data_IF_050711662654
#
_entry.id   IF_050711662654
#
_cell.length_a   1.000
_cell.length_b   1.000
_cell.length_c   1.000
_cell.angle_alpha   90.00
_cell.angle_beta   90.00
_cell.angle_gamma   90.00
#
_symmetry.space_group_name_H-M   'P 1'
#
loop_
_entity.id
_entity.type
_entity.pdbx_description
1 polymer ?
#
# COMPACT_ATOMS: atom_id res chain seq x y z
N UNK A 1 20.61 18.38 -17.56
CA UNK A 1 19.08 18.13 -17.85
C UNK A 1 18.77 18.37 -16.81
N UNK A 2 17.47 18.97 -16.75
CA UNK A 2 16.53 18.50 -15.73
C UNK A 2 15.81 17.20 -15.48
N UNK A 3 15.88 16.66 -14.27
CA UNK A 3 15.10 15.56 -13.94
C UNK A 3 13.46 15.58 -14.53
N UNK A 4 12.93 16.53 -14.24
CA UNK A 4 11.92 17.29 -14.87
C UNK A 4 11.44 16.58 -16.71
N UNK A 5 12.41 17.78 -17.04
CA UNK A 5 12.47 17.44 -18.69
C UNK A 5 12.56 16.47 -18.97
N UNK A 6 13.45 15.23 -18.77
CA UNK A 6 14.19 13.98 -19.13
C UNK A 6 12.85 13.15 -18.50
N UNK A 7 11.72 12.99 -17.85
CA UNK A 7 11.27 12.62 -17.24
C UNK A 7 9.83 12.53 -18.36
N UNK A 8 9.62 13.99 -18.82
CA UNK A 8 8.58 14.18 -19.61
C UNK A 8 8.87 13.94 -21.00
N UNK A 9 9.86 13.75 -21.57
CA UNK A 9 10.65 13.43 -22.62
C UNK A 9 9.97 12.14 -22.53
N UNK A 10 10.70 10.80 -21.79
CA UNK A 10 10.46 9.37 -21.33
C UNK A 10 8.88 9.32 -21.67
N UNK A 11 7.96 9.77 -21.18
CA UNK A 11 6.48 9.97 -20.47
C UNK A 11 6.02 10.16 -22.46
N UNK A 12 6.40 11.10 -22.98
CA UNK A 12 6.15 11.32 -24.36
C UNK A 12 6.42 10.19 -25.16
N UNK A 13 7.71 9.53 -25.64
CA UNK A 13 8.17 8.68 -26.19
C UNK A 13 7.85 7.36 -25.78
N UNK A 14 7.54 6.96 -24.23
CA UNK A 14 6.74 5.79 -23.92
C UNK A 14 5.37 5.64 -24.44
N UNK A 15 4.49 6.81 -24.24
CA UNK A 15 3.09 6.82 -24.36
C UNK A 15 2.59 7.55 -25.77
N UNK A 16 3.49 8.28 -26.20
CA UNK A 16 2.57 8.98 -27.39
C UNK A 16 2.68 10.66 -27.43
N UNK A 17 2.84 11.63 -28.21
CA UNK A 17 2.90 13.32 -28.04
C UNK A 17 1.50 13.54 -27.93
N UNK A 18 0.91 12.88 -27.79
CA UNK A 18 -1.11 13.16 -27.36
C UNK A 18 -0.98 13.46 -25.88
N UNK A 19 0.44 12.84 -24.95
CA UNK A 19 0.14 12.88 -23.55
C UNK A 19 1.23 14.34 -23.23
N UNK A 20 1.97 14.79 -24.17
CA UNK A 20 3.29 15.78 -23.99
C UNK A 20 2.23 17.35 -23.11
N UNK A 21 0.97 17.55 -22.96
CA UNK A 21 0.17 18.38 -21.98
C UNK A 21 0.13 17.67 -20.56
N UNK A 22 0.16 16.66 -20.13
CA UNK A 22 -0.10 16.00 -19.07
C UNK A 22 1.07 15.88 -18.30
N UNK A 23 1.02 16.17 -16.90
CA UNK A 23 1.66 16.32 -16.00
C UNK A 23 2.03 14.67 -15.70
N UNK A 24 3.95 14.84 -15.08
CA UNK A 24 4.50 13.99 -14.87
C UNK A 24 3.80 12.92 -13.51
N UNK A 25 3.24 12.00 -13.61
CA UNK A 25 2.89 11.03 -12.15
C UNK A 25 3.68 10.25 -11.68
N UNK A 26 5.49 10.03 -12.58
CA UNK A 26 6.46 9.28 -11.92
C UNK A 26 6.68 9.69 -10.65
N UNK A 27 6.98 10.80 -10.83
CA UNK A 27 7.86 11.52 -9.40
C UNK A 27 6.83 11.76 -8.62
N UNK A 28 5.52 12.04 -8.42
CA UNK A 28 4.85 12.18 -7.32
C UNK A 28 4.47 10.39 -6.85
N UNK A 29 4.70 9.16 -7.70
CA UNK A 29 4.25 8.11 -7.41
C UNK A 29 6.09 7.79 -6.55
N UNK A 30 6.64 8.22 -7.08
CA UNK A 30 8.51 7.86 -6.19
C UNK A 30 8.23 8.69 -5.09
N UNK A 31 7.90 10.10 -4.66
CA UNK A 31 7.53 10.67 -3.62
C UNK A 31 6.70 10.70 -2.44
N UNK A 32 6.02 9.64 -3.16
CA UNK A 32 4.96 8.95 -2.19
C UNK A 32 5.11 7.34 -1.50
N UNK A 33 6.05 6.89 -2.24
CA UNK A 33 6.70 5.17 -2.07
C UNK A 33 7.04 5.19 -0.61
N UNK A 34 7.82 6.19 -0.21
CA UNK A 34 8.08 5.70 1.70
C UNK A 34 7.55 5.37 2.06
N UNK A 35 6.26 5.95 2.68
CA UNK A 35 5.27 5.73 3.42
C UNK A 35 4.77 4.08 3.04
N UNK A 36 4.55 3.70 2.24
CA UNK A 36 4.61 2.05 1.62
C UNK A 36 5.35 1.45 2.41
N UNK A 37 6.56 1.75 2.26
CA UNK A 37 7.75 1.13 3.12
C UNK A 37 7.90 0.94 4.33
N UNK A 38 7.41 1.97 4.65
CA UNK A 38 7.78 2.36 6.81
C UNK A 38 6.27 2.61 7.36
N UNK A 39 5.45 2.66 6.76
CA UNK A 39 4.12 3.32 7.37
C UNK A 39 3.55 2.66 8.60
N UNK A 40 3.73 0.87 8.32
CA UNK A 40 3.33 0.19 9.31
C UNK A 40 4.47 -0.21 10.55
N UNK A 41 5.80 0.26 10.17
CA UNK A 41 6.70 -0.09 10.98
C UNK A 41 6.79 1.14 11.97
N UNK A 42 6.93 0.58 13.45
CA UNK A 42 7.34 1.83 14.32
C UNK A 42 8.96 2.39 14.47
N UNK A 43 8.87 3.85 14.36
CA UNK A 43 10.10 4.64 14.45
C UNK A 43 10.84 4.57 15.23
N UNK A 44 12.28 4.24 14.65
CA UNK A 44 13.70 3.63 15.62
C UNK A 44 13.70 1.90 15.06
N UNK A 45 13.43 1.46 14.46
CA UNK A 45 13.13 0.48 13.99
C UNK A 45 14.64 0.50 12.41
N UNK A 46 14.28 1.34 11.74
CA UNK A 46 15.34 1.66 10.43
C UNK A 46 16.62 1.59 10.93
N UNK A 47 16.86 1.89 12.02
CA UNK A 47 18.42 2.52 12.84
C UNK A 47 18.60 0.43 13.65
N UNK A 48 17.88 0.31 13.96
CA UNK A 48 17.90 -1.38 14.08
C UNK A 48 18.25 -2.46 13.57
N UNK A 49 17.56 -2.29 12.17
CA UNK A 49 17.20 -2.92 11.05
C UNK A 49 18.56 -3.70 10.91
N UNK A 50 19.42 -3.08 10.81
CA UNK A 50 21.20 -3.74 10.69
C UNK A 50 21.81 -3.91 11.80
N UNK A 51 21.28 -4.10 13.01
CA UNK A 51 21.77 -4.68 14.22
C UNK A 51 20.75 -6.23 14.68
N UNK A 52 19.47 -5.90 14.24
CA UNK A 52 18.47 -7.23 14.97
C UNK A 52 18.32 -7.82 13.98
N UNK A 53 19.07 -9.01 13.95
CA UNK A 53 18.09 -9.84 12.77
C UNK A 53 17.12 -10.79 12.59
N UNK A 54 16.29 -9.45 12.39
CA UNK A 54 14.69 -9.70 11.70
C UNK A 54 13.84 -9.29 12.35
N UNK A 55 13.93 -8.57 13.46
CA UNK A 55 12.77 -8.46 14.31
C UNK A 55 12.23 -7.17 14.27
N UNK A 56 11.14 -6.81 12.99
CA UNK A 56 10.60 -5.65 12.75
C UNK A 56 9.61 -5.22 13.88
N UNK A 57 9.67 -4.08 14.85
CA UNK A 57 8.89 -3.88 15.33
C UNK A 57 7.73 -3.01 14.58
N UNK A 58 6.46 -3.73 14.85
CA UNK A 58 5.40 -2.69 14.04
C UNK A 58 4.32 -1.88 15.05
N UNK A 59 3.90 -0.68 14.46
CA UNK A 59 2.75 -0.21 15.28
C UNK A 59 1.63 -1.11 16.04
N UNK A 60 1.80 -0.33 17.38
CA UNK A 60 0.77 -0.75 17.79
C UNK A 60 -0.40 -0.66 17.36
N UNK A 61 -1.76 -1.91 18.04
CA UNK A 61 -2.98 -2.00 17.32
C UNK A 61 -3.42 -1.06 18.48
N UNK A 62 -5.17 -0.55 18.11
CA UNK A 62 -5.78 0.23 18.69
C UNK A 62 -6.04 -0.34 19.90
N UNK A 63 -5.88 -0.25 21.40
CA UNK A 63 -6.32 -0.96 22.53
C UNK A 63 -6.94 -0.14 23.73
N UNK A 64 -6.04 0.75 23.73
CA UNK A 64 -6.26 1.77 25.05
C UNK A 64 -7.72 2.88 24.77
N UNK A 65 -7.75 3.84 25.16
CA UNK A 65 -8.61 4.85 24.90
C UNK A 65 -9.21 5.20 23.73
N UNK A 66 -10.34 5.50 23.31
CA UNK A 66 -11.30 6.50 22.25
C UNK A 66 -10.16 7.35 21.64
N UNK A 67 -9.59 7.33 20.49
CA UNK A 67 -8.45 8.26 20.10
C UNK A 67 -6.79 8.36 20.39
N UNK A 68 -6.70 7.31 21.62
CA UNK A 68 -5.73 7.71 22.00
C UNK A 68 -4.61 7.17 21.28
N UNK A 69 -4.38 5.28 20.34
CA UNK A 69 -3.82 5.62 18.96
C UNK A 69 -3.61 6.19 18.04
N UNK A 70 -4.95 7.34 17.84
CA UNK A 70 -4.97 8.45 16.86
C UNK A 70 -4.01 9.48 17.38
N UNK A 71 -3.39 9.56 18.34
CA UNK A 71 -3.38 10.90 18.98
C UNK A 71 -1.33 9.97 19.21
N UNK A 72 -1.54 9.03 19.14
CA UNK A 72 0.40 8.95 19.12
C UNK A 72 0.62 8.46 18.35
N UNK A 73 0.00 8.61 16.53
CA UNK A 73 0.23 8.04 15.79
C UNK A 73 0.30 9.49 14.54
N UNK A 74 -0.36 10.86 15.05
CA UNK A 74 -0.72 11.53 14.60
C UNK A 74 -0.20 12.20 13.35
N UNK A 75 1.22 12.30 13.69
CA UNK A 75 2.02 12.92 12.77
C UNK A 75 1.71 12.07 11.27
N UNK A 76 2.26 10.48 11.47
CA UNK A 76 2.00 9.36 10.57
C UNK A 76 0.89 9.66 9.95
N UNK A 77 -0.83 10.34 10.65
CA UNK A 77 -1.92 10.11 10.28
C UNK A 77 -1.87 11.21 9.07
N UNK A 78 -1.17 12.81 9.56
CA UNK A 78 -0.97 13.53 8.69
C UNK A 78 -0.50 13.18 7.14
N UNK A 79 1.09 12.30 7.40
CA UNK A 79 1.69 11.61 6.31
C UNK A 79 0.73 11.17 5.41
N UNK A 80 -0.17 9.96 5.78
CA UNK A 80 -1.17 9.59 5.60
C UNK A 80 -2.29 10.06 4.79
N UNK A 81 -2.71 11.18 4.79
CA UNK A 81 -3.66 11.83 4.48
C UNK A 81 -3.06 12.72 3.35
N UNK A 82 -1.95 12.89 3.43
CA UNK A 82 -1.32 13.50 2.48
C UNK A 82 -0.43 12.50 1.04
N UNK A 83 -0.25 11.26 1.36
CA UNK A 83 -0.09 10.33 0.36
C UNK A 83 -0.94 9.55 -0.20
N UNK A 84 -2.51 10.11 0.68
CA UNK A 84 -3.43 9.44 -0.17
C UNK A 84 -4.01 10.45 -1.13
N UNK A 85 -4.50 11.78 -0.82
CA UNK A 85 -4.73 12.62 -1.52
C UNK A 85 -3.45 12.83 -2.96
N UNK A 86 -2.02 12.49 -2.91
CA UNK A 86 -1.18 12.30 -3.92
C UNK A 86 -1.63 10.89 -4.67
N UNK A 87 -1.94 10.16 -4.26
CA UNK A 87 -2.55 8.76 -4.56
C UNK A 87 -3.35 9.01 -5.60
N UNK A 88 -4.77 9.52 -5.00
CA UNK A 88 -5.81 10.19 -5.80
C UNK A 88 -5.89 10.72 -6.67
N UNK A 89 -4.60 11.93 -6.99
CA UNK A 89 -4.54 12.18 -7.52
C UNK A 89 -3.53 12.14 -8.84
N UNK A 90 -3.08 10.51 -8.53
CA UNK A 90 -2.40 10.26 -9.55
C UNK A 90 -3.21 9.10 -10.21
N UNK A 91 -3.89 8.50 -9.54
CA UNK A 91 -5.16 7.24 -10.60
C UNK A 91 -6.10 8.56 -10.61
N UNK A 92 -6.39 9.85 -10.80
CA UNK A 92 -7.13 10.79 -11.99
C UNK A 92 -6.14 11.29 -12.72
N UNK A 93 -5.09 11.07 -13.00
CA UNK A 93 -3.70 11.65 -14.14
C UNK A 93 -3.05 9.88 -14.95
N UNK A 94 -3.25 9.06 -14.33
CA UNK A 94 -2.87 7.49 -15.24
C UNK A 94 -4.64 7.38 -15.73
N UNK A 95 -5.93 7.85 -15.53
CA UNK A 95 -7.00 7.43 -16.41
C UNK A 95 -6.47 8.38 -17.53
N UNK A 96 -6.11 9.96 -17.76
CA UNK A 96 -5.87 11.16 -18.66
C UNK A 96 -5.08 10.52 -19.33
N UNK A 97 -3.99 9.69 -18.74
CA UNK A 97 -3.18 9.02 -19.72
C UNK A 97 -3.23 8.35 -20.43
N UNK A 98 -4.08 7.26 -20.11
CA UNK A 98 -4.99 6.02 -21.05
C UNK A 98 -5.48 6.38 -21.74
N UNK A 99 -7.03 7.54 -21.63
CA UNK A 99 -7.58 7.88 -22.71
C UNK A 99 -6.14 8.74 -23.75
N UNK A 100 -5.68 9.24 -23.09
CA UNK A 100 -4.62 10.00 -24.72
C UNK A 100 -3.67 8.96 -25.26
N UNK A 101 -3.10 7.99 -24.69
CA UNK A 101 -1.82 7.51 -24.81
C UNK A 101 -2.46 6.00 -26.48
N UNK A 102 -1.06 6.36 -27.31
CA UNK A 102 -1.45 5.84 -28.10
C UNK A 102 -0.66 4.52 -28.19
N UNK A 103 0.16 4.26 -27.30
CA UNK A 103 0.42 2.66 -27.19
C UNK A 103 1.14 2.41 -25.50
N UNK A 104 0.93 1.26 -25.37
CA UNK A 104 2.09 1.21 -23.93
C UNK A 104 1.11 1.10 -23.05
N UNK A 105 -0.28 0.95 -23.62
CA UNK A 105 -1.48 0.67 -22.09
C UNK A 105 -1.26 -0.32 -21.16
N UNK A 106 -0.48 -1.10 -21.31
CA UNK A 106 0.26 -2.73 -20.65
C UNK A 106 0.80 -1.51 -19.44
N UNK A 107 1.83 -0.90 -19.66
CA UNK A 107 2.68 0.12 -18.99
C UNK A 107 1.67 1.13 -17.80
N UNK A 108 0.62 1.27 -18.56
CA UNK A 108 -0.53 2.25 -17.78
C UNK A 108 -1.21 1.95 -16.44
N UNK A 109 -1.57 0.25 -17.33
CA UNK A 109 -2.26 -0.59 -15.94
C UNK A 109 -1.35 -0.69 -14.77
N UNK A 110 -0.31 -1.39 -15.34
CA UNK A 110 0.94 -1.57 -14.64
C UNK A 110 1.56 -0.37 -13.50
N UNK A 111 1.47 0.84 -14.07
CA UNK A 111 1.40 2.03 -13.19
C UNK A 111 0.23 2.09 -12.28
N UNK A 112 -1.29 1.88 -12.95
CA UNK A 112 -1.74 1.85 -11.69
C UNK A 112 -2.44 0.84 -10.99
N UNK A 113 -1.59 -0.34 -11.17
CA UNK A 113 -2.20 -0.92 -10.15
C UNK A 113 -0.48 -0.82 -8.77
N UNK A 114 0.12 -0.40 -9.76
CA UNK A 114 1.52 0.38 -8.37
C UNK A 114 0.84 1.24 -7.13
N UNK A 115 0.57 2.30 -8.16
CA UNK A 115 -0.57 3.01 -7.16
C UNK A 115 -1.17 3.09 -6.46
N UNK A 116 -2.04 2.09 -6.65
CA UNK A 116 -3.01 1.63 -6.01
C UNK A 116 -2.47 0.38 -4.36
N UNK A 117 -0.86 -0.11 -4.96
CA UNK A 117 -0.73 -0.80 -4.09
C UNK A 117 0.39 -0.38 -2.98
N UNK A 118 0.22 0.64 -3.43
CA UNK A 118 1.49 1.69 -2.83
C UNK A 118 0.61 2.64 -1.82
N UNK A 119 0.01 2.94 -2.35
CA UNK A 119 -1.69 3.84 -1.44
C UNK A 119 -1.92 3.23 -0.49
N UNK A 120 -1.96 1.84 -0.55
CA UNK A 120 -2.99 0.94 0.21
C UNK A 120 -2.29 1.46 1.92
N UNK A 121 -1.21 1.27 2.37
CA UNK A 121 -0.49 1.43 3.47
C UNK A 121 -1.57 2.64 4.13
N UNK A 122 -1.43 3.87 3.73
CA UNK A 122 -2.25 5.37 3.86
C UNK A 122 -3.38 5.22 4.29
N UNK A 123 -4.37 4.68 2.93
CA UNK A 123 -5.73 3.91 3.29
C UNK A 123 -6.15 3.05 4.68
N UNK A 124 -5.31 2.11 4.83
CA UNK A 124 -4.91 1.12 5.81
C UNK A 124 -5.12 2.19 7.71
N UNK A 125 -3.61 3.10 7.31
CA UNK A 125 -3.90 3.94 8.54
C UNK A 125 -4.54 4.56 9.09
N UNK A 126 -5.61 5.64 7.92
CA UNK A 126 -6.60 6.22 7.80
C UNK A 126 -8.09 5.38 8.39
N UNK A 127 -8.26 4.06 7.87
CA UNK A 127 -9.29 3.18 8.43
C UNK A 127 -9.16 2.98 9.57
N UNK A 128 -7.87 2.44 10.76
CA UNK A 128 -7.34 2.19 11.94
C UNK A 128 -7.31 3.17 12.80
N UNK A 129 -7.54 4.80 12.08
CA UNK A 129 -7.73 5.78 12.92
C UNK A 129 -9.33 6.09 13.52
N UNK A 130 -9.90 6.33 12.24
CA UNK A 130 -11.42 6.06 12.28
C UNK A 130 -11.96 4.92 13.15
N UNK A 131 -11.47 3.19 12.95
CA UNK A 131 -11.82 2.61 14.31
C UNK A 131 -11.30 3.02 15.11
N UNK A 132 -10.43 3.27 15.53
CA UNK A 132 -9.84 4.22 17.44
C UNK A 132 -10.63 5.20 17.74
N UNK A 133 -11.47 5.95 16.79
CA UNK A 133 -12.40 7.29 17.33
C UNK A 133 -13.41 5.89 17.69
N UNK A 134 -13.99 5.81 16.49
CA UNK A 134 -15.56 5.39 16.79
C UNK A 134 -16.01 3.91 17.33
N UNK A 135 -15.39 2.80 17.18
CA UNK A 135 -14.90 1.80 17.72
C UNK A 135 -16.63 1.11 17.71
N UNK A 136 -17.11 1.56 16.79
CA UNK A 136 -18.25 0.79 16.25
C UNK A 136 -18.64 -0.07 15.14
N UNK A 137 -19.27 -0.92 14.95
CA UNK A 137 -19.04 -1.98 13.62
C UNK A 137 -18.68 -1.88 11.99
N UNK A 138 -19.26 -0.66 12.21
CA UNK A 138 -19.26 -0.02 10.97
C UNK A 138 -18.23 0.52 10.43
N UNK A 139 -17.06 1.24 11.40
CA UNK A 139 -15.59 1.15 11.85
C UNK A 139 -15.00 -0.26 10.73
N UNK A 140 -15.41 -0.74 12.09
CA UNK A 140 -14.89 -2.62 12.07
C UNK A 140 -15.13 -2.94 10.46
N UNK A 141 -16.27 -3.05 9.93
CA UNK A 141 -16.53 -3.14 9.05
C UNK A 141 -15.72 -2.42 7.14
N UNK A 142 -15.68 -1.20 7.94
CA UNK A 142 -15.12 -0.36 6.49
C UNK A 142 -13.27 -0.97 6.99
N UNK A 143 -12.52 -1.06 8.06
CA UNK A 143 -11.46 -1.43 8.04
C UNK A 143 -11.21 -3.25 7.53
N UNK A 144 -12.40 -3.52 7.67
CA UNK A 144 -12.13 -4.95 7.22
C UNK A 144 -12.71 -4.77 5.61
N UNK A 145 -13.12 -4.63 5.05
CA UNK A 145 -13.03 -3.86 3.46
C UNK A 145 -12.18 -3.29 3.46
N UNK A 146 -11.34 -2.36 4.06
CA UNK A 146 -9.84 -2.14 3.25
C UNK A 146 -8.95 -2.82 2.93
N UNK A 147 -9.23 -3.99 4.35
CA UNK A 147 -8.00 -5.36 3.63
C UNK A 147 -8.09 -6.47 2.93
N UNK A 148 -9.88 -6.70 2.64
CA UNK A 148 -9.85 -7.10 1.64
C UNK A 148 -10.01 -6.72 -0.18
N UNK A 149 -9.96 -5.16 -0.13
CA UNK A 149 -9.52 -4.49 -1.45
C UNK A 149 -8.14 -4.79 -1.69
N UNK A 150 -7.62 -5.00 -0.74
CA UNK A 150 -5.51 -5.25 -0.71
C UNK A 150 -5.49 -6.47 -1.41
N UNK A 151 -6.33 -7.78 -0.72
CA UNK A 151 -6.22 -9.09 -1.59
C UNK A 151 -6.66 -9.17 -3.43
N UNK A 152 -7.88 -7.98 -3.34
CA UNK A 152 -8.32 -7.51 -4.53
C UNK A 152 -7.49 -7.02 -6.13
N UNK A 153 -6.60 -5.67 -5.25
CA UNK A 153 -5.00 -5.11 -5.73
C UNK A 153 -4.29 -6.37 -6.08
N UNK A 154 -3.71 -6.98 -5.36
CA UNK A 154 -2.75 -7.75 -5.62
C UNK A 154 -2.80 -9.13 -6.12
N UNK A 155 -4.23 -9.49 -6.53
CA UNK A 155 -4.93 -10.56 -7.66
C UNK A 155 -4.87 -10.07 -8.92
N UNK A 156 -5.13 -8.78 -9.28
CA UNK A 156 -5.25 -7.88 -10.44
C UNK A 156 -4.07 -7.82 -10.49
N UNK A 157 -2.84 -7.58 -10.02
CA UNK A 157 -1.33 -7.60 -10.04
C UNK A 157 -1.09 -8.80 -10.83
N UNK A 158 -0.96 -9.79 -10.14
CA UNK A 158 -0.73 -11.27 -10.44
C UNK A 158 -1.06 -11.23 -11.78
N UNK A 159 -2.52 -11.09 -11.95
CA UNK A 159 -3.43 -11.40 -13.10
C UNK A 159 -2.41 -10.66 -14.24
N UNK A 160 -2.34 -9.36 -14.14
CA UNK A 160 -1.68 -8.59 -14.93
C UNK A 160 -0.19 -8.95 -15.37
N UNK A 161 0.44 -9.07 -14.59
CA UNK A 161 1.59 -9.76 -14.42
C UNK A 161 2.04 -10.93 -15.05
N UNK A 162 1.43 -11.62 -14.80
CA UNK A 162 1.39 -13.14 -15.71
C UNK A 162 0.92 -13.07 -17.29
N UNK A 163 0.28 -11.95 -17.77
CA UNK A 163 0.50 -11.63 -18.89
C UNK A 163 2.02 -11.49 -20.08
N UNK A 164 2.80 -11.42 -19.07
CA UNK A 164 4.35 -10.74 -19.84
C UNK A 164 5.35 -11.46 -18.95
N UNK A 165 5.47 -11.98 -17.74
CA UNK A 165 6.14 -12.63 -16.91
C UNK A 165 5.29 -14.51 -16.16
N UNK A 166 6.36 -14.74 -16.24
CA UNK A 166 5.99 -16.29 -14.62
C UNK A 166 5.63 -15.84 -13.50
N UNK A 167 4.85 -16.11 -13.13
CA UNK A 167 4.79 -15.25 -11.30
C UNK A 167 5.25 -16.84 -10.41
N UNK A 168 4.96 -18.27 -11.11
CA UNK A 168 5.37 -19.21 -10.53
C UNK A 168 6.45 -18.93 -10.26
N UNK A 169 7.09 -19.39 -8.85
CA UNK A 169 8.45 -19.30 -8.15
C UNK A 169 8.72 -20.71 -8.07
N UNK A 170 10.21 -21.12 -8.94
CA UNK A 170 10.42 -22.50 -9.61
C UNK A 170 10.79 -23.01 -7.95
N UNK A 171 10.27 -24.58 -7.71
CA UNK A 171 10.61 -25.28 -6.26
C UNK A 171 12.18 -25.30 -6.13
N UNK A 172 12.59 -24.28 -4.90
CA UNK A 172 13.88 -24.16 -4.31
C UNK A 172 14.42 -22.33 -4.36
N UNK A 173 13.32 -21.88 -5.09
CA UNK A 173 13.42 -20.69 -5.24
C UNK A 173 13.47 -19.77 -4.16
N UNK A 174 14.37 -18.99 -3.52
CA UNK A 174 14.39 -18.60 -2.10
C UNK A 174 14.59 -16.85 -2.14
N UNK A 175 12.99 -16.11 -2.21
CA UNK A 175 13.34 -14.64 -2.12
C UNK A 175 14.47 -14.00 -1.33
N UNK A 176 15.33 -13.05 -1.78
CA UNK A 176 16.24 -12.23 -1.05
C UNK A 176 15.50 -11.74 0.52
N UNK A 177 16.54 -12.33 1.30
CA UNK A 177 16.07 -11.92 3.11
C UNK A 177 15.88 -10.96 2.92
N UNK A 178 15.94 -9.06 2.24
CA UNK A 178 15.31 -8.11 2.26
C UNK A 178 13.78 -8.04 1.97
N UNK A 179 13.88 -9.21 1.06
CA UNK A 179 11.53 -9.11 0.79
C UNK A 179 11.16 -9.97 1.98
N UNK A 180 11.76 -10.98 2.39
CA UNK A 180 10.87 -12.09 3.27
C UNK A 180 11.05 -11.11 4.64
N UNK A 181 12.04 -10.49 5.09
CA UNK A 181 11.59 -9.81 6.65
C UNK A 181 10.50 -8.48 6.77
N UNK A 182 10.39 -7.78 4.93
CA UNK A 182 9.37 -7.14 5.02
C UNK A 182 8.47 -7.47 4.47
N UNK A 183 8.12 -8.52 4.04
CA UNK A 183 6.80 -9.57 3.61
C UNK A 183 5.96 -10.47 5.51
N UNK A 184 6.89 -10.11 5.86
CA UNK A 184 6.55 -10.73 7.21
C UNK A 184 6.42 -12.32 7.12
N UNK A 185 6.55 -12.86 6.76
CA UNK A 185 6.45 -14.16 6.27
C UNK A 185 6.89 -14.86 5.27
N UNK A 186 6.56 -16.52 5.80
CA UNK A 186 7.36 -17.69 5.61
C UNK A 186 6.11 -18.55 4.67
N UNK A 187 4.94 -18.03 4.80
CA UNK A 187 3.58 -19.10 4.14
C UNK A 187 2.85 -18.66 3.14
N UNK A 188 2.71 -19.52 1.91
CA UNK A 188 2.40 -18.51 0.47
C UNK A 188 1.37 -18.17 0.45
N UNK A 189 0.22 -18.02 1.34
CA UNK A 189 -0.79 -17.11 1.50
C UNK A 189 -0.61 -15.69 2.60
N UNK A 190 0.66 -15.71 2.76
CA UNK A 190 0.95 -14.49 3.77
C UNK A 190 1.70 -14.17 3.23
N UNK A 191 2.28 -14.31 1.90
CA UNK A 191 4.03 -13.54 1.75
C UNK A 191 3.99 -11.91 0.87
N UNK A 192 2.61 -11.55 0.96
CA UNK A 192 2.33 -10.43 0.41
C UNK A 192 1.67 -9.37 1.74
N UNK A 193 1.40 -10.07 2.67
CA UNK A 193 0.99 -9.16 4.18
C UNK A 193 2.00 -8.61 5.17
N UNK A 194 1.81 -7.11 5.23
CA UNK A 194 2.86 -6.88 6.73
C UNK A 194 2.23 -7.91 8.08
N UNK A 195 3.10 -8.33 8.89
CA UNK A 195 2.89 -8.29 10.37
C UNK A 195 2.05 -8.12 10.91
N UNK A 196 2.03 -6.41 10.69
CA UNK A 196 0.95 -5.66 11.36
C UNK A 196 -0.70 -6.42 10.70
N UNK A 197 -0.64 -6.33 9.92
CA UNK A 197 -2.07 -6.49 9.09
C UNK A 197 -2.48 -8.04 9.73
N UNK A 198 -1.45 -9.06 9.98
CA UNK A 198 -1.83 -10.30 10.57
C UNK A 198 -2.40 -9.82 11.93
N UNK A 199 -1.59 -9.10 12.47
CA UNK A 199 -1.88 -8.91 14.08
C UNK A 199 -3.71 -8.14 13.84
N UNK A 200 -3.79 -7.74 13.28
CA UNK A 200 -5.10 -6.66 12.65
C UNK A 200 -6.25 -7.44 12.03
N UNK A 201 -5.72 -8.56 11.20
CA UNK A 201 -6.67 -9.33 11.06
C UNK A 201 -7.23 -10.36 12.21
N UNK A 202 -6.54 -10.93 13.02
CA UNK A 202 -7.16 -11.56 14.32
C UNK A 202 -7.12 -10.77 15.37
N UNK A 203 -7.58 -9.24 15.43
CA UNK A 203 -7.79 -8.23 16.16
C UNK A 203 -9.48 -8.21 15.54
N UNK A 204 -9.47 -7.83 14.84
CA UNK A 204 -11.03 -7.59 13.46
C UNK A 204 -12.18 -8.84 13.88
N UNK A 205 -11.57 -10.52 13.70
CA UNK A 205 -12.04 -11.37 14.21
C UNK A 205 -12.23 -11.52 14.76
N UNK A 206 -11.46 -11.32 16.28
CA UNK A 206 -11.89 -10.88 17.76
C UNK A 206 -13.21 -10.19 17.88
N UNK A 207 -12.95 -9.23 17.26
CA UNK A 207 -13.80 -7.73 18.07
C UNK A 207 -15.15 -7.62 16.97
N UNK A 208 -14.96 -8.59 15.89
CA UNK A 208 -16.34 -8.79 15.72
C UNK A 208 -17.39 -10.06 15.63
N UNK A 209 -16.29 -10.87 16.46
CA UNK A 209 -17.45 -11.73 16.82
C UNK A 209 -18.46 -11.34 17.94
N UNK A 210 -17.74 -10.68 18.74
CA UNK A 210 -18.26 -9.95 19.95
C UNK A 210 -19.90 -8.81 19.78
N UNK A 211 -20.02 -8.64 18.18
CA UNK A 211 -21.39 -8.46 17.51
C UNK A 211 -22.18 -9.08 17.15
N UNK A 212 -21.68 -10.86 17.50
CA UNK A 212 -22.60 -11.38 16.82
C UNK A 212 -23.07 -12.21 17.08
N UNK A 213 -22.43 -12.33 18.88
CA UNK A 213 -22.88 -13.03 19.44
C UNK A 213 -24.64 -12.73 20.24
N UNK A 214 -25.75 -13.58 20.25
CA UNK A 214 -26.56 -12.96 20.78
C UNK A 214 -27.07 -12.59 22.39
N UNK A 215 -27.32 -11.32 22.46
CA UNK A 215 -27.64 -10.89 23.71
C UNK A 215 -28.58 -11.89 24.38
#
# INVERSE_FOLDING_TARGET
MDIREFSRRYLIREFGNTVSSLPDFRLDLESAFPLWETGLLDYGVRKAMWKTKGNYKVISLPGGQRGEWSRKYAERLREAERNKKTHDDISFLLKQYRDKAVRNDYSLQVFSIINELTGYTARLLLAVSVYDKDRDKASLNSLRRCMDDFKTIRRNMEELYSRTRTIEQPAGYILPMGYRSRLGLNTPDSSWMFLFELELLAHLDKMLSLYEEPN
#
